data_IF_010430409805
#
_entry.id   IF_010430409805
#
_cell.length_a   1.000
_cell.length_b   1.000
_cell.length_c   1.000
_cell.angle_alpha   90.00
_cell.angle_beta   90.00
_cell.angle_gamma   90.00
#
_symmetry.space_group_name_H-M   'P 1'
#
loop_
_entity.id
_entity.type
_entity.pdbx_description
1 polymer ?
#
# COMPACT_ATOMS: atom_id res chain seq x y z
N UNK A 1 15.34 0.37 19.07
CA UNK A 1 14.27 0.84 19.46
C UNK A 1 13.46 1.87 18.77
N UNK A 2 14.49 2.91 18.31
CA UNK A 2 13.88 3.48 17.26
C UNK A 2 13.88 3.56 16.28
N UNK A 3 15.05 2.19 16.19
CA UNK A 3 14.73 1.38 14.47
C UNK A 3 13.78 0.20 14.17
N UNK A 4 13.00 0.16 15.31
CA UNK A 4 11.83 -0.75 15.40
C UNK A 4 10.96 0.07 14.83
N UNK A 5 10.81 1.41 15.60
CA UNK A 5 9.32 1.95 14.69
C UNK A 5 9.86 2.77 13.89
N UNK A 6 10.89 2.95 13.45
CA UNK A 6 11.19 3.49 11.77
C UNK A 6 10.79 2.23 10.94
N UNK A 7 10.87 1.01 10.85
CA UNK A 7 11.08 0.08 10.37
C UNK A 7 9.50 -0.66 10.47
N UNK A 8 9.01 -0.41 11.27
CA UNK A 8 6.83 -0.90 11.45
C UNK A 8 6.45 0.53 10.62
N UNK A 9 7.11 1.72 10.76
CA UNK A 9 6.06 2.76 9.84
C UNK A 9 7.14 2.44 8.61
N UNK A 10 7.88 2.07 8.13
CA UNK A 10 7.95 2.11 6.35
C UNK A 10 7.29 0.91 6.00
N UNK A 11 7.33 -0.28 6.81
CA UNK A 11 6.49 -1.67 6.66
C UNK A 11 5.18 -0.99 5.98
N UNK A 12 4.43 -0.31 7.06
CA UNK A 12 3.39 -0.18 7.11
C UNK A 12 3.14 0.61 6.14
N UNK A 13 4.00 2.07 5.76
CA UNK A 13 3.82 2.71 5.00
C UNK A 13 3.47 2.07 3.37
N UNK A 14 4.47 1.00 3.38
CA UNK A 14 4.60 -0.16 1.71
C UNK A 14 3.92 -0.57 1.71
N UNK A 15 2.77 -1.43 2.70
CA UNK A 15 1.72 -2.34 2.59
C UNK A 15 0.16 -1.33 2.25
N UNK A 16 0.39 -0.12 2.66
CA UNK A 16 -0.64 0.71 2.08
C UNK A 16 -0.77 1.14 1.40
N UNK A 17 0.63 1.41 0.39
CA UNK A 17 0.42 1.82 -0.60
C UNK A 17 0.28 0.50 -1.40
N UNK A 18 0.99 -0.58 -1.47
CA UNK A 18 0.57 -1.54 -2.21
C UNK A 18 -1.29 -1.94 -2.34
N UNK A 19 -1.48 -1.88 -1.31
CA UNK A 19 -3.31 -2.02 -1.31
C UNK A 19 -3.72 -1.02 -1.92
N UNK A 20 -3.40 0.09 -1.74
CA UNK A 20 -3.77 1.45 -1.80
C UNK A 20 -3.92 1.07 -4.03
N UNK A 21 -2.32 0.73 -4.62
CA UNK A 21 -2.16 0.05 -5.93
C UNK A 21 -3.35 -0.94 -6.34
N UNK A 22 -3.18 -1.80 -5.64
CA UNK A 22 -4.43 -2.75 -5.87
C UNK A 22 -5.48 -2.78 -6.40
N UNK A 23 -5.81 -1.39 -5.14
CA UNK A 23 -7.62 -1.26 -5.56
C UNK A 23 -7.41 -0.12 -6.69
N UNK A 24 -6.41 0.46 -6.91
CA UNK A 24 -6.80 1.05 -7.81
C UNK A 24 -6.81 0.87 -9.35
N UNK A 25 -6.12 -0.46 -9.07
CA UNK A 25 -6.06 -1.61 -10.54
C UNK A 25 -7.04 -2.03 -10.69
N UNK A 26 -7.94 -2.45 -9.85
CA UNK A 26 -9.07 -3.24 -9.85
C UNK A 26 -10.47 -2.18 -10.11
N UNK A 27 -10.47 -0.75 -9.35
CA UNK A 27 -11.18 -0.09 -10.12
C UNK A 27 -10.93 0.08 -11.71
N UNK A 28 -10.15 0.40 -12.33
CA UNK A 28 -9.22 0.36 -13.62
C UNK A 28 -9.77 -0.65 -14.62
N UNK A 29 -9.82 -1.71 -14.12
CA UNK A 29 -10.33 -2.54 -14.65
C UNK A 29 -11.60 -2.77 -15.01
N UNK A 30 -12.13 -2.37 -14.04
CA UNK A 30 -13.66 -2.16 -13.96
C UNK A 30 -14.35 -0.92 -14.85
N UNK A 31 -13.69 -0.34 -14.80
CA UNK A 31 -14.16 1.07 -15.57
C UNK A 31 -13.88 0.14 -17.43
N UNK A 32 -12.50 0.11 -17.04
CA UNK A 32 -12.22 -0.42 -19.10
C UNK A 32 -13.67 -1.16 -18.81
N UNK A 33 -13.83 -2.28 -17.95
CA UNK A 33 -14.53 -3.13 -18.94
C UNK A 33 -15.37 -3.99 -19.08
#
# INVERSE_FOLDING_TARGET
VEKDASFTTNILGLVLSEALAIYGLLISFMILG
#
